data_IF_834941924933
#
_entry.id   IF_834941924933
#
_cell.length_a   1.000
_cell.length_b   1.000
_cell.length_c   1.000
_cell.angle_alpha   90.00
_cell.angle_beta   90.00
_cell.angle_gamma   90.00
#
_symmetry.space_group_name_H-M   'P 1'
#
loop_
_entity.id
_entity.type
_entity.pdbx_description
1 polymer ?
#
# COMPACT_ATOMS: atom_id res chain seq x y z
N UNK A 1 -58.70 22.97 3.17
CA UNK A 1 -57.31 23.14 3.24
C UNK A 1 -56.80 21.72 4.37
N UNK A 2 -55.66 20.99 3.59
CA UNK A 2 -55.43 19.59 3.94
C UNK A 2 -54.61 19.19 2.20
N UNK A 3 -53.79 19.83 1.75
CA UNK A 3 -52.89 19.62 0.08
C UNK A 3 -51.83 20.07 0.34
N UNK A 4 -51.05 19.75 1.34
CA UNK A 4 -49.74 20.50 1.77
C UNK A 4 -48.97 19.36 2.12
N UNK A 5 -49.36 18.18 2.81
CA UNK A 5 -49.08 16.74 3.62
C UNK A 5 -48.55 15.77 2.80
N UNK A 6 -48.71 15.74 1.78
CA UNK A 6 -48.39 14.46 0.36
C UNK A 6 -47.23 14.51 0.23
N UNK A 7 -46.74 15.65 0.30
CA UNK A 7 -45.54 15.98 -0.97
C UNK A 7 -43.99 15.93 -0.39
N UNK A 8 -43.72 15.46 1.10
CA UNK A 8 -42.73 15.99 2.34
C UNK A 8 -42.55 14.02 2.52
N UNK A 9 -43.04 13.15 1.82
CA UNK A 9 -42.48 12.19 2.23
C UNK A 9 -42.00 11.46 0.89
N UNK A 10 -40.65 12.22 0.09
CA UNK A 10 -39.96 11.58 -1.21
C UNK A 10 -38.09 11.81 -0.73
N UNK A 11 -37.91 12.25 0.67
CA UNK A 11 -37.22 12.39 1.63
C UNK A 11 -36.79 11.65 2.41
N UNK A 12 -36.74 10.15 2.45
CA UNK A 12 -36.32 9.19 3.37
C UNK A 12 -35.21 8.40 2.37
N UNK A 13 -34.18 8.13 2.90
CA UNK A 13 -32.98 7.85 2.73
C UNK A 13 -32.59 7.13 1.68
N UNK A 14 -31.96 8.08 0.74
CA UNK A 14 -30.54 7.09 -0.39
C UNK A 14 -29.62 6.55 0.82
N UNK A 15 -29.93 5.44 1.29
CA UNK A 15 -29.00 4.55 1.77
C UNK A 15 -27.68 5.05 0.71
N UNK A 16 -26.88 5.97 1.11
CA UNK A 16 -25.39 5.91 0.45
C UNK A 16 -24.68 4.61 0.25
N UNK A 17 -25.04 4.20 -1.34
CA UNK A 17 -24.27 2.88 -2.12
C UNK A 17 -23.66 4.03 -2.16
N UNK A 18 -22.45 4.69 -1.37
CA UNK A 18 -20.91 5.29 -1.78
C UNK A 18 -20.17 4.70 -1.06
N UNK A 19 -19.80 3.23 -0.95
CA UNK A 19 -18.68 2.11 -1.04
C UNK A 19 -18.44 2.22 -2.31
N UNK A 20 -18.41 2.81 -3.04
CA UNK A 20 -17.93 3.08 -4.31
C UNK A 20 -15.82 3.29 -4.58
N UNK A 21 -15.74 2.34 -4.01
CA UNK A 21 -14.13 2.56 -4.55
C UNK A 21 -13.19 1.26 -3.82
N UNK A 22 -13.53 0.49 -4.88
CA UNK A 22 -13.14 -0.79 -5.01
C UNK A 22 -11.22 -0.56 -4.39
N UNK A 23 -11.26 -0.76 -3.63
CA UNK A 23 -10.07 -1.45 -2.59
C UNK A 23 -9.49 -2.74 -2.94
N UNK A 24 -9.26 -3.19 -4.07
CA UNK A 24 -8.67 -4.16 -4.85
C UNK A 24 -7.98 -5.31 -2.91
N UNK A 25 -8.52 -6.15 -2.92
CA UNK A 25 -7.97 -6.98 -1.55
C UNK A 25 -6.29 -7.00 -2.18
N UNK A 26 -5.60 -6.70 -1.33
CA UNK A 26 -3.95 -6.71 -1.17
C UNK A 26 -3.27 -8.05 -2.38
N UNK A 27 -4.17 -9.11 -2.11
CA UNK A 27 -4.15 -10.40 -3.14
C UNK A 27 -4.08 -9.94 -4.72
N UNK A 28 -5.06 -9.57 -4.81
CA UNK A 28 -5.33 -9.00 -6.10
C UNK A 28 -4.38 -8.22 -6.83
N UNK A 29 -3.84 -6.99 -5.66
CA UNK A 29 -3.47 -5.72 -6.54
C UNK A 29 -1.95 -6.60 -6.71
N UNK A 30 -1.32 -7.50 -6.07
CA UNK A 30 -0.18 -8.03 -6.29
C UNK A 30 -0.57 -9.24 -7.82
N UNK A 31 -1.06 -9.63 -7.72
CA UNK A 31 -1.47 -10.45 -9.08
C UNK A 31 -1.67 -10.04 -10.15
N UNK A 32 -2.35 -8.75 -10.21
CA UNK A 32 -2.42 -7.84 -11.08
C UNK A 32 -1.14 -7.08 -12.15
N UNK A 33 -0.11 -7.22 -10.68
CA UNK A 33 0.92 -5.99 -11.06
C UNK A 33 1.97 -7.49 -11.63
N UNK A 34 1.76 -8.40 -10.98
CA UNK A 34 2.96 -9.75 -11.10
C UNK A 34 2.39 -10.03 -13.09
N UNK A 35 1.24 -9.92 -13.35
CA UNK A 35 0.43 -10.40 -14.55
C UNK A 35 1.34 -9.62 -15.41
N UNK A 36 1.12 -8.06 -15.30
CA UNK A 36 0.96 -6.89 -16.09
C UNK A 36 2.68 -7.19 -16.52
N UNK A 37 3.45 -7.15 -15.25
CA UNK A 37 4.94 -7.35 -15.41
C UNK A 37 5.27 -8.40 -15.92
N UNK A 38 5.02 -9.85 -16.26
CA UNK A 38 5.65 -10.89 -16.17
C UNK A 38 6.54 -11.38 -15.07
N UNK A 39 6.01 -10.99 -13.73
CA UNK A 39 7.17 -11.60 -12.72
C UNK A 39 6.63 -13.12 -12.68
N UNK A 40 7.80 -13.89 -12.08
CA UNK A 40 7.25 -15.22 -11.73
C UNK A 40 7.34 -15.06 -9.90
N UNK A 41 6.81 -16.06 -10.03
CA UNK A 41 7.16 -16.20 -7.97
C UNK A 41 8.33 -16.95 -7.86
N UNK A 42 9.52 -17.18 -8.66
CA UNK A 42 10.92 -17.07 -9.02
C UNK A 42 11.87 -16.22 -8.15
N UNK A 43 11.46 -15.35 -9.65
CA UNK A 43 12.08 -13.79 -9.48
C UNK A 43 11.31 -12.99 -7.50
N UNK A 44 10.72 -13.32 -7.13
CA UNK A 44 9.58 -12.68 -6.03
C UNK A 44 10.38 -13.20 -4.75
N UNK A 45 11.37 -14.50 -5.03
CA UNK A 45 11.75 -15.47 -3.63
C UNK A 45 12.65 -14.65 -2.87
N UNK A 46 13.59 -13.82 -3.37
CA UNK A 46 14.69 -12.80 -2.53
C UNK A 46 13.97 -11.86 -1.73
N UNK A 47 12.56 -11.30 -1.81
CA UNK A 47 11.92 -10.67 -1.00
C UNK A 47 11.94 -11.64 -0.04
N UNK A 48 10.59 -12.43 -0.40
CA UNK A 48 10.12 -13.29 0.16
C UNK A 48 11.11 -13.78 1.71
N UNK A 49 12.46 -13.95 1.02
CA UNK A 49 13.35 -14.19 2.39
C UNK A 49 14.36 -13.14 2.81
N UNK A 50 13.55 -11.83 2.50
CA UNK A 50 14.03 -10.88 3.15
C UNK A 50 15.33 -9.87 2.63
N UNK A 51 15.74 -10.59 1.48
CA UNK A 51 16.63 -10.18 0.80
C UNK A 51 16.28 -8.93 -0.36
N UNK A 52 16.69 -7.68 0.48
CA UNK A 52 15.83 -6.41 -0.55
C UNK A 52 17.42 -5.66 -0.75
N UNK A 53 18.17 -6.17 -1.60
CA UNK A 53 19.68 -5.64 -1.91
C UNK A 53 19.55 -5.28 -3.26
N UNK A 54 19.56 -3.69 -3.46
CA UNK A 54 19.01 -2.77 -4.49
C UNK A 54 19.99 -3.18 -5.72
N UNK A 55 21.73 -3.75 -5.44
CA UNK A 55 22.43 -4.09 -6.40
C UNK A 55 21.83 -5.41 -6.88
N UNK A 56 21.33 -6.42 -6.76
CA UNK A 56 20.91 -7.74 -7.67
C UNK A 56 19.51 -7.40 -7.57
N UNK A 57 18.59 -6.62 -7.30
CA UNK A 57 17.28 -6.06 -7.59
C UNK A 57 16.95 -5.70 -9.45
N UNK A 58 16.41 -6.41 -10.07
CA UNK A 58 16.45 -6.24 -11.22
C UNK A 58 15.55 -4.94 -11.81
N UNK A 59 15.49 -4.39 -11.98
CA UNK A 59 14.82 -3.04 -12.82
C UNK A 59 13.11 -3.39 -12.86
N UNK A 60 12.55 -4.21 -13.63
CA UNK A 60 11.27 -5.37 -13.15
C UNK A 60 10.58 -5.19 -12.35
N UNK A 61 11.55 -6.04 -11.12
CA UNK A 61 10.84 -6.17 -9.52
C UNK A 61 10.79 -4.47 -8.87
N UNK A 62 11.80 -3.53 -9.09
CA UNK A 62 11.63 -2.75 -8.53
C UNK A 62 10.01 -2.02 -9.09
N UNK A 63 10.28 -2.09 -10.21
CA UNK A 63 8.91 -1.10 -10.74
C UNK A 63 7.60 -2.04 -10.68
N UNK A 64 7.85 -3.42 -10.56
CA UNK A 64 6.93 -4.18 -9.43
C UNK A 64 6.20 -3.53 -7.82
N UNK A 65 7.08 -3.35 -7.41
CA UNK A 65 6.80 -2.10 -6.25
C UNK A 65 6.20 -0.72 -6.77
N UNK A 66 6.53 -0.12 -7.67
CA UNK A 66 6.00 0.84 -7.72
C UNK A 66 4.35 0.38 -7.90
N UNK A 67 4.26 -0.69 -8.83
CA UNK A 67 3.04 -0.90 -9.31
C UNK A 67 2.04 -1.67 -8.44
N UNK A 68 2.39 -1.86 -6.99
CA UNK A 68 1.97 -2.30 -6.07
C UNK A 68 1.55 -0.73 -5.05
N UNK A 69 2.19 0.02 -4.98
CA UNK A 69 2.33 1.21 -4.57
C UNK A 69 0.82 2.24 -5.58
N UNK A 70 1.33 2.09 -6.86
CA UNK A 70 0.20 2.93 -7.21
C UNK A 70 -1.01 2.17 -7.43
N UNK A 71 -1.48 1.03 -7.64
CA UNK A 71 -2.48 0.64 -6.84
C UNK A 71 -3.09 0.69 -5.94
N UNK A 72 -2.53 0.87 -4.92
CA UNK A 72 -2.86 0.91 -3.77
C UNK A 72 -3.23 2.08 -3.33
N UNK A 73 -2.90 3.64 -4.49
CA UNK A 73 -2.74 5.22 -4.23
C UNK A 73 -1.79 5.36 -3.52
N UNK A 74 -1.02 4.75 -2.80
CA UNK A 74 0.75 4.91 -1.46
C UNK A 74 1.56 5.77 -2.75
N UNK A 75 1.30 5.94 -4.14
CA UNK A 75 1.86 6.54 -5.12
C UNK A 75 1.58 7.18 -6.12
N UNK A 76 1.24 8.73 -6.69
CA UNK A 76 0.89 9.00 -7.91
C UNK A 76 2.11 9.83 -8.30
N UNK A 77 2.09 10.36 -9.58
CA UNK A 77 3.05 11.41 -10.37
C UNK A 77 4.41 11.51 -9.45
N UNK A 78 4.96 9.90 -10.13
CA UNK A 78 6.29 9.94 -9.41
C UNK A 78 6.72 9.91 -7.86
N UNK A 79 5.62 10.56 -7.02
CA UNK A 79 5.43 10.42 -5.71
C UNK A 79 4.87 9.98 -4.90
N UNK A 80 5.46 9.36 -3.42
CA UNK A 80 4.45 8.91 -2.40
C UNK A 80 3.68 9.63 -1.93
N UNK A 81 2.76 9.03 -1.73
CA UNK A 81 1.46 10.41 -1.06
C UNK A 81 1.85 9.36 0.37
N UNK A 82 2.01 10.39 1.26
CA UNK A 82 2.11 10.08 3.09
C UNK A 82 1.02 9.84 3.66
N UNK A 83 -0.08 10.86 3.48
CA UNK A 83 -1.11 10.48 3.87
C UNK A 83 -1.89 8.85 3.63
N UNK A 84 -2.10 8.49 2.17
CA UNK A 84 -2.52 7.31 1.99
C UNK A 84 -1.36 6.02 2.41
N UNK A 85 -0.20 6.24 2.45
CA UNK A 85 1.04 4.62 2.80
C UNK A 85 0.51 5.16 3.92
N UNK A 86 0.61 6.17 5.03
CA UNK A 86 0.03 6.05 6.20
C UNK A 86 -1.45 5.35 6.54
N UNK A 87 -2.34 5.40 5.87
CA UNK A 87 -3.62 5.06 6.01
C UNK A 87 -3.27 3.13 5.66
N UNK A 88 -2.76 2.90 4.88
CA UNK A 88 -2.75 1.37 4.08
C UNK A 88 -2.07 0.87 5.08
N UNK A 89 -1.00 1.50 5.84
CA UNK A 89 -0.19 0.65 6.34
C UNK A 89 -1.07 0.58 7.80
N UNK A 90 -1.84 1.45 8.33
CA UNK A 90 -2.57 1.14 9.67
C UNK A 90 -3.72 -0.03 9.29
N UNK A 91 -4.11 0.10 8.28
CA UNK A 91 -5.03 -1.42 8.02
C UNK A 91 -4.60 -2.88 8.24
N UNK A 92 -3.08 -2.35 8.09
CA UNK A 92 -2.05 -3.87 8.22
C UNK A 92 -2.11 -4.65 10.05
N UNK A 93 -2.61 -6.05 9.81
CA UNK A 93 -2.41 -6.09 11.31
C UNK A 93 -1.03 -6.32 11.75
N UNK A 94 0.12 -6.28 11.48
CA UNK A 94 1.53 -6.38 11.78
C UNK A 94 1.89 -5.31 12.29
N UNK A 95 1.46 -3.91 11.60
CA UNK A 95 1.86 -2.57 11.97
C UNK A 95 0.66 -1.75 12.96
N UNK A 96 -0.83 -2.25 12.41
CA UNK A 96 -1.82 -1.32 13.13
C UNK A 96 -1.44 -1.20 14.85
N UNK A 97 -0.70 -2.10 15.52
CA UNK A 97 -0.64 -2.09 16.75
C UNK A 97 0.56 -1.52 17.88
N UNK A 98 1.54 -0.82 16.58
CA UNK A 98 2.45 0.48 16.93
C UNK A 98 2.32 1.53 15.95
N UNK A 99 0.99 2.28 15.97
CA UNK A 99 1.13 3.55 14.90
C UNK A 99 1.67 4.59 14.86
N UNK A 100 2.30 5.27 16.04
CA UNK A 100 3.49 6.15 16.17
C UNK A 100 4.57 5.66 15.97
N UNK A 101 5.36 4.48 15.91
CA UNK A 101 6.37 4.12 14.87
C UNK A 101 6.78 3.94 13.70
N UNK A 102 5.01 3.28 13.50
CA UNK A 102 4.76 3.02 11.97
C UNK A 102 5.00 4.10 11.40
N UNK A 103 4.14 5.25 11.42
CA UNK A 103 4.07 6.69 10.72
C UNK A 103 5.39 7.47 10.93
N UNK A 104 6.36 6.98 12.14
CA UNK A 104 7.67 7.55 11.81
C UNK A 104 8.28 7.03 10.85
N UNK A 105 8.60 6.05 10.68
CA UNK A 105 9.09 5.06 9.81
C UNK A 105 8.98 5.29 8.33
N UNK A 106 7.71 5.25 8.38
CA UNK A 106 7.34 5.70 7.15
C UNK A 106 7.99 7.05 5.99
N UNK A 107 7.43 8.36 7.18
CA UNK A 107 8.51 9.78 7.12
C UNK A 107 9.61 9.84 6.60
N UNK A 108 10.28 8.91 7.40
CA UNK A 108 11.62 8.64 7.60
C UNK A 108 12.07 7.94 5.91
N UNK A 109 11.02 7.03 5.45
CA UNK A 109 11.42 6.07 4.55
C UNK A 109 11.14 6.58 2.78
N UNK A 110 10.58 7.55 3.43
CA UNK A 110 9.91 8.95 2.00
C UNK A 110 11.45 9.59 1.62
N UNK A 111 12.40 10.04 3.11
CA UNK A 111 13.14 10.99 2.41
C UNK A 111 14.74 10.23 1.59
N UNK A 112 14.20 8.39 1.56
CA UNK A 112 15.58 7.93 0.58
C UNK A 112 15.68 8.31 -0.72
N UNK A 113 14.39 8.88 -1.73
CA UNK A 113 14.42 8.62 -2.99
C UNK A 113 14.65 7.81 -3.47
N UNK A 114 15.42 8.23 -4.68
CA UNK A 114 15.70 6.87 -5.70
C UNK A 114 15.56 7.74 -7.28
N UNK A 115 16.49 7.55 -8.31
CA UNK A 115 16.96 7.93 -9.63
C UNK A 115 15.92 7.50 -10.54
N UNK A 116 15.05 6.87 -10.43
CA UNK A 116 13.54 7.19 -11.13
C UNK A 116 12.29 6.49 -10.13
N UNK A 117 10.69 6.73 -10.44
CA UNK A 117 9.93 6.07 -10.04
C UNK A 117 9.69 4.80 -9.71
N UNK A 118 10.54 4.16 -10.28
CA UNK A 118 10.13 2.74 -10.14
C UNK A 118 11.46 2.21 -8.76
N UNK A 119 13.25 3.21 -8.73
CA UNK A 119 13.86 2.98 -7.92
C UNK A 119 13.24 3.74 -6.52
N UNK A 120 12.39 4.84 -6.88
CA UNK A 120 12.22 5.38 -5.69
C UNK A 120 10.90 4.32 -5.31
N UNK A 121 10.20 3.47 -5.17
CA UNK A 121 9.29 2.77 -4.87
C UNK A 121 9.83 1.91 -3.67
N UNK A 122 11.04 1.19 -4.83
CA UNK A 122 12.05 0.16 -4.06
C UNK A 122 12.21 0.78 -2.96
N UNK A 123 13.20 1.67 -3.16
CA UNK A 123 14.18 2.35 -1.78
C UNK A 123 12.85 2.61 -1.07
N UNK A 124 12.21 3.28 -0.92
CA UNK A 124 11.25 3.13 -0.32
C UNK A 124 10.48 2.38 0.96
N UNK A 125 10.17 1.45 0.05
CA UNK A 125 9.71 -0.37 0.61
C UNK A 125 10.99 -1.13 1.39
N UNK A 126 12.06 -0.96 0.56
CA UNK A 126 13.20 -1.39 1.21
C UNK A 126 13.54 -0.81 2.56
N UNK A 127 13.47 0.51 2.68
CA UNK A 127 13.64 1.11 3.76
C UNK A 127 12.48 0.71 5.12
N UNK A 128 11.72 0.78 4.69
CA UNK A 128 10.59 0.61 5.81
C UNK A 128 10.73 -0.97 6.13
N UNK A 129 10.83 -1.80 5.01
CA UNK A 129 11.30 -3.48 5.64
C UNK A 129 12.16 -3.23 6.65
N UNK A 130 13.30 -3.09 6.62
CA UNK A 130 14.64 -2.47 7.17
C UNK A 130 14.31 -1.68 8.71
N UNK A 131 13.75 -0.93 8.37
CA UNK A 131 13.10 -0.20 9.65
C UNK A 131 12.04 -0.59 10.59
N UNK A 132 11.39 -1.18 10.05
CA UNK A 132 10.15 -2.05 11.03
C UNK A 132 9.97 -2.86 10.56
N UNK A 133 9.60 -3.68 9.57
CA UNK A 133 9.05 -5.11 9.32
C UNK A 133 9.59 -6.07 9.46
N UNK A 134 11.23 -6.07 9.40
CA UNK A 134 12.19 -7.17 9.54
C UNK A 134 11.85 -7.46 11.26
N UNK A 135 11.97 -6.49 12.25
CA UNK A 135 11.74 -6.44 13.52
C UNK A 135 10.14 -6.95 13.48
N UNK A 136 9.55 -6.40 12.90
CA UNK A 136 8.05 -6.63 13.23
C UNK A 136 7.42 -8.32 13.06
N UNK A 137 8.02 -8.41 11.94
CA UNK A 137 7.97 -10.54 11.47
C UNK A 137 8.28 -11.28 12.92
N UNK A 138 9.67 -10.95 13.15
CA UNK A 138 10.11 -11.93 14.18
C UNK A 138 9.12 -11.73 15.26
N UNK A 139 8.40 -10.76 15.69
CA UNK A 139 7.89 -10.75 16.63
C UNK A 139 6.51 -11.23 16.78
N UNK A 140 5.44 -11.18 15.61
CA UNK A 140 4.68 -11.98 15.44
C UNK A 140 5.05 -13.47 15.26
N UNK A 141 6.05 -13.87 14.66
CA UNK A 141 6.36 -15.58 14.42
C UNK A 141 6.72 -16.12 15.64
N UNK A 142 6.94 -15.75 17.00
CA UNK A 142 7.57 -15.61 18.30
C UNK A 142 6.34 -15.86 19.51
N UNK A 143 4.97 -15.16 19.08
CA UNK A 143 3.77 -15.07 19.60
C UNK A 143 2.41 -16.30 19.52
#
# INVERSE_FOLDING_TARGET
MNFCYTLILALGVIQSLAKSESQLEPQAIILECQQQLGITLEELRPFLKGNWNSSTTSYKLKCFIKCILQREGSMANGAIILSIAQANALTHPLLKDNPVEVLEKIEECIAKGGEDECDKAFEFTKCFYHEYLESATVKFNNN
#
